data_IF_834326599772
#
_entry.id   IF_834326599772
#
_cell.length_a   1.000
_cell.length_b   1.000
_cell.length_c   1.000
_cell.angle_alpha   90.00
_cell.angle_beta   90.00
_cell.angle_gamma   90.00
#
_symmetry.space_group_name_H-M   'P 1'
#
loop_
_entity.id
_entity.type
_entity.pdbx_description
1 polymer ?
#
# COMPACT_ATOMS: atom_id res chain seq x y z
N UNK A 1 -3.28 -16.19 6.53
CA UNK A 1 -4.59 -15.76 7.67
C UNK A 1 -6.15 -16.28 6.24
N UNK A 2 -7.26 -17.01 6.82
CA UNK A 2 -8.33 -17.16 6.19
C UNK A 2 -8.47 -15.69 4.91
N UNK A 3 -10.02 -16.56 4.62
CA UNK A 3 -10.65 -15.22 3.99
C UNK A 3 -11.67 -14.58 4.68
N UNK A 4 -11.92 -14.96 5.64
CA UNK A 4 -12.73 -14.17 6.64
C UNK A 4 -12.07 -13.52 7.62
N UNK A 5 -10.73 -14.02 8.38
CA UNK A 5 -9.83 -13.02 9.08
C UNK A 5 -9.07 -11.88 7.98
N UNK A 6 -9.18 -11.91 6.85
CA UNK A 6 -8.58 -11.13 6.03
C UNK A 6 -10.03 -10.03 5.63
N UNK A 7 -11.07 -10.45 5.43
CA UNK A 7 -11.88 -9.66 5.58
C UNK A 7 -12.25 -8.50 6.60
N UNK A 8 -12.16 -9.27 7.66
CA UNK A 8 -12.18 -8.55 8.80
C UNK A 8 -11.09 -7.10 9.25
N UNK A 9 -9.80 -7.60 9.07
CA UNK A 9 -8.67 -6.91 8.91
C UNK A 9 -8.54 -5.67 8.00
N UNK A 10 -9.17 -6.31 6.33
CA UNK A 10 -9.32 -5.27 5.38
C UNK A 10 -10.54 -3.72 6.51
N UNK A 11 -11.91 -4.45 6.75
CA UNK A 11 -12.39 -3.46 7.38
C UNK A 11 -12.16 -2.65 9.06
N UNK A 12 -11.70 -3.85 9.33
CA UNK A 12 -10.68 -2.82 10.52
C UNK A 12 -9.90 -1.77 9.85
N UNK A 13 -8.93 -2.28 9.00
CA UNK A 13 -8.20 -1.04 8.19
C UNK A 13 -8.78 -0.17 8.08
N UNK A 14 -10.14 -0.18 7.01
CA UNK A 14 -10.96 1.17 6.46
C UNK A 14 -11.27 2.02 7.86
N UNK A 15 -11.86 1.39 8.64
CA UNK A 15 -12.31 2.26 9.97
C UNK A 15 -11.26 2.84 10.43
N UNK A 16 -9.81 2.81 10.72
CA UNK A 16 -8.84 3.33 11.17
C UNK A 16 -8.18 3.84 10.30
N UNK A 17 -8.41 4.08 9.24
CA UNK A 17 -8.13 5.01 7.47
C UNK A 17 -8.94 6.19 7.93
N UNK A 18 -10.13 5.80 8.36
CA UNK A 18 -11.90 6.81 8.29
C UNK A 18 -11.20 7.38 9.35
N UNK A 19 -11.10 7.27 10.06
CA UNK A 19 -10.39 7.92 12.00
C UNK A 19 -9.07 8.86 11.89
N UNK A 20 -8.48 8.29 11.10
CA UNK A 20 -7.40 9.07 10.38
C UNK A 20 -7.46 10.19 9.32
N UNK A 21 -8.24 10.18 8.73
CA UNK A 21 -8.99 11.14 7.81
C UNK A 21 -9.74 12.02 8.17
N UNK A 22 -10.13 12.12 9.00
CA UNK A 22 -11.67 12.93 10.09
C UNK A 22 -10.71 13.73 10.65
N UNK A 23 -9.23 13.48 11.00
CA UNK A 23 -9.08 14.46 11.89
C UNK A 23 -8.04 15.26 10.71
N UNK A 24 -8.42 15.23 9.30
CA UNK A 24 -7.24 16.01 8.58
C UNK A 24 -7.60 17.45 8.22
N UNK A 25 -6.74 18.22 8.51
CA UNK A 25 -7.06 19.56 7.79
C UNK A 25 -7.15 19.60 6.38
N UNK A 26 -7.68 20.84 6.00
CA UNK A 26 -7.65 20.76 4.54
C UNK A 26 -6.46 21.18 3.81
N UNK A 27 -5.54 21.75 4.37
CA UNK A 27 -3.72 21.86 4.04
C UNK A 27 -3.29 20.06 3.79
N UNK A 28 -3.73 19.40 5.19
CA UNK A 28 -3.04 18.14 4.50
C UNK A 28 -3.74 17.02 3.64
N UNK A 29 -4.92 17.82 3.30
CA UNK A 29 -5.77 16.59 2.54
C UNK A 29 -4.97 17.10 1.13
N UNK A 30 -4.46 18.15 0.63
CA UNK A 30 -3.73 18.58 -0.39
C UNK A 30 -1.75 18.19 -0.19
N UNK A 31 -1.56 17.60 1.05
CA UNK A 31 -0.12 17.13 1.31
C UNK A 31 0.29 16.00 0.18
N UNK A 32 1.23 16.38 -0.27
CA UNK A 32 2.50 15.52 -0.91
C UNK A 32 2.36 13.79 -0.20
N UNK A 33 1.60 12.97 -0.87
CA UNK A 33 1.46 11.20 -0.18
C UNK A 33 3.06 10.72 -0.73
N UNK A 34 3.29 9.82 -0.24
CA UNK A 34 4.26 8.64 -1.12
C UNK A 34 4.00 7.99 -2.47
N UNK A 35 2.92 8.67 -2.74
CA UNK A 35 2.50 8.17 -4.50
C UNK A 35 3.37 9.45 -4.98
N UNK A 36 4.01 9.09 -5.92
CA UNK A 36 4.77 10.06 -7.12
C UNK A 36 3.46 11.28 -8.00
N UNK A 37 3.52 12.40 -7.23
CA UNK A 37 2.56 13.14 -8.22
C UNK A 37 0.90 13.09 -7.52
N UNK A 38 0.96 12.47 -6.28
CA UNK A 38 -0.19 12.47 -5.71
C UNK A 38 -0.47 13.21 -4.28
N UNK A 39 -1.33 13.68 -4.45
CA UNK A 39 -1.51 14.14 -2.66
C UNK A 39 -2.44 13.23 -2.41
N UNK A 40 -2.61 13.39 -1.21
CA UNK A 40 -3.26 13.00 0.08
C UNK A 40 -5.26 12.16 -0.61
N UNK A 41 -5.48 13.42 -0.90
CA UNK A 41 -6.62 13.19 -1.01
C UNK A 41 -6.87 12.52 -2.42
N UNK A 42 -5.83 12.20 -3.46
CA UNK A 42 -5.52 11.24 -4.53
C UNK A 42 -5.81 9.94 -4.30
N UNK A 43 -5.05 9.50 -2.93
CA UNK A 43 -4.95 8.24 -2.76
C UNK A 43 -6.28 7.60 -2.34
N UNK A 44 -6.65 9.21 -1.39
CA UNK A 44 -8.21 8.47 -0.90
C UNK A 44 -9.12 8.64 -2.05
N UNK A 45 -9.46 9.07 -3.13
CA UNK A 45 -9.91 8.86 -3.75
C UNK A 45 -9.75 7.21 -4.64
N UNK A 46 -8.15 6.86 -5.01
CA UNK A 46 -7.95 5.82 -5.64
C UNK A 46 -8.78 4.49 -4.49
N UNK A 47 -8.42 4.50 -3.52
CA UNK A 47 -9.14 3.49 -2.52
C UNK A 47 -10.78 3.52 -2.64
N UNK A 48 -11.40 4.82 -2.39
CA UNK A 48 -13.04 4.49 -2.68
C UNK A 48 -13.44 3.80 -4.21
N UNK A 49 -12.53 4.39 -5.30
CA UNK A 49 -12.42 3.76 -6.83
C UNK A 49 -12.30 2.03 -6.62
N UNK A 50 -11.13 1.68 -6.25
CA UNK A 50 -10.95 0.05 -5.80
C UNK A 50 -11.75 -0.23 -5.02
N UNK A 51 -12.61 0.23 -4.26
CA UNK A 51 -13.39 -0.58 -3.09
C UNK A 51 -14.80 -1.00 -3.99
N UNK A 52 -14.73 -0.25 -5.61
CA UNK A 52 -16.22 -1.02 -6.17
C UNK A 52 -15.78 -1.54 -7.45
N UNK A 53 -16.79 -2.65 -7.13
CA UNK A 53 -16.11 -3.83 -7.82
C UNK A 53 -17.16 -3.51 -9.73
N UNK A 54 -17.34 -2.29 -9.64
CA UNK A 54 -18.33 -1.93 -11.40
C UNK A 54 -17.33 -1.44 -11.91
N UNK A 55 -16.03 -0.58 -11.64
CA UNK A 55 -14.86 -0.09 -12.35
C UNK A 55 -13.84 -1.03 -13.20
N UNK A 56 -14.36 -1.29 -14.06
CA UNK A 56 -12.92 -2.45 -14.92
C UNK A 56 -12.25 -1.63 -15.07
N UNK A 57 -12.13 -0.28 -15.44
CA UNK A 57 -11.43 1.23 -16.17
C UNK A 57 -9.85 0.71 -15.09
N UNK A 58 -9.85 0.31 -13.96
CA UNK A 58 -8.66 0.16 -12.50
C UNK A 58 -7.37 -0.50 -13.12
N UNK A 59 -7.77 -2.05 -13.34
CA UNK A 59 -7.69 -3.43 -13.57
C UNK A 59 -6.94 -3.56 -14.88
N UNK A 60 -7.56 -3.16 -16.29
CA UNK A 60 -7.06 -2.66 -17.15
C UNK A 60 -5.78 -1.87 -17.65
N UNK A 61 -6.09 -0.53 -16.41
CA UNK A 61 -5.01 -0.01 -16.51
C UNK A 61 -3.43 -0.19 -15.51
N UNK A 62 -3.85 -1.51 -14.35
CA UNK A 62 -2.85 -1.78 -13.79
C UNK A 62 -2.08 -3.12 -14.36
N UNK A 63 -3.00 -3.77 -15.55
CA UNK A 63 -2.28 -4.73 -16.08
C UNK A 63 -1.22 -4.75 -17.43
N UNK A 64 -1.76 -3.37 -18.03
CA UNK A 64 -1.60 -3.07 -19.45
C UNK A 64 -0.01 -2.35 -19.42
N UNK A 65 0.35 -1.35 -17.97
CA UNK A 65 1.45 -0.89 -18.68
C UNK A 65 3.24 -1.05 -18.25
N UNK A 66 3.15 -1.94 -17.84
CA UNK A 66 4.65 -2.55 -18.21
C UNK A 66 5.62 -1.99 -17.45
N UNK A 67 5.39 -1.03 -16.25
CA UNK A 67 6.47 -0.48 -15.41
C UNK A 67 6.93 0.91 -16.14
N UNK A 68 5.63 1.47 -16.56
CA UNK A 68 5.50 3.31 -16.96
C UNK A 68 4.73 3.37 -16.33
N UNK A 69 5.04 3.91 -15.01
CA UNK A 69 3.81 4.17 -13.76
C UNK A 69 3.09 5.50 -13.91
N UNK A 70 4.34 6.99 -14.64
CA UNK A 70 3.88 7.84 -14.10
C UNK A 70 2.60 8.80 -14.69
N UNK A 71 2.08 8.02 -15.56
CA UNK A 71 1.22 9.36 -16.59
C UNK A 71 -0.23 8.81 -16.77
N UNK A 72 -0.58 7.51 -16.59
CA UNK A 72 -1.87 7.30 -16.13
C UNK A 72 -3.02 7.06 -15.36
N UNK A 73 -1.98 6.49 -14.08
CA UNK A 73 -2.74 6.35 -13.08
C UNK A 73 -2.99 8.11 -12.42
N UNK A 74 -2.52 9.01 -12.63
CA UNK A 74 -2.74 10.50 -11.94
C UNK A 74 -3.89 10.60 -12.72
N UNK A 75 -4.00 10.58 -14.05
CA UNK A 75 -5.39 11.60 -14.63
C UNK A 75 -6.75 10.90 -14.14
N UNK A 76 -6.82 9.54 -13.24
CA UNK A 76 -8.10 9.02 -13.09
C UNK A 76 -8.37 9.21 -11.65
N UNK A 77 -7.09 9.34 -11.06
CA UNK A 77 -7.47 9.56 -9.59
C UNK A 77 -7.55 11.15 -9.37
N UNK A 78 -7.02 12.23 -10.08
CA UNK A 78 -6.55 13.23 -10.44
C UNK A 78 -8.55 13.60 -10.92
N UNK A 79 -8.63 13.26 -11.81
CA UNK A 79 -10.19 13.51 -12.44
C UNK A 79 -11.06 13.35 -11.40
N UNK A 80 -11.34 12.37 -10.49
CA UNK A 80 -12.33 11.60 -9.75
C UNK A 80 -11.81 12.91 -8.10
N UNK A 81 -10.92 13.42 -7.93
CA UNK A 81 -10.16 13.72 -7.04
C UNK A 81 -10.82 15.63 -6.91
N UNK A 82 -10.70 15.69 -8.64
CA UNK A 82 -11.23 17.27 -8.95
C UNK A 82 -12.54 17.51 -8.73
N UNK A 83 -13.56 16.18 -8.83
CA UNK A 83 -15.20 16.23 -9.14
C UNK A 83 -15.61 16.13 -7.45
N UNK A 84 -14.70 16.13 -6.68
CA UNK A 84 -15.36 16.07 -5.10
C UNK A 84 -14.44 16.67 -4.37
N UNK A 85 -15.16 17.19 -3.07
CA UNK A 85 -14.94 17.90 -2.09
C UNK A 85 -13.83 17.17 -0.79
N UNK A 86 -13.78 17.49 0.16
CA UNK A 86 -12.53 16.28 1.01
C UNK A 86 -14.31 15.45 1.65
N UNK A 87 -14.89 16.13 1.96
CA UNK A 87 -15.76 16.08 3.02
C UNK A 87 -16.43 14.81 2.41
N UNK A 88 -16.91 14.93 0.89
CA UNK A 88 -17.50 13.72 -0.05
C UNK A 88 -16.67 13.00 0.09
N UNK A 89 -15.38 12.57 -0.42
CA UNK A 89 -14.12 11.91 -0.18
C UNK A 89 -14.17 10.79 0.93
N UNK A 90 -14.12 11.56 2.23
CA UNK A 90 -14.08 10.96 3.28
C UNK A 90 -15.66 10.23 3.31
N UNK A 91 -16.39 10.81 2.79
CA UNK A 91 -18.03 10.20 3.38
C UNK A 91 -18.31 8.77 2.34
N UNK A 92 -17.66 8.81 0.85
CA UNK A 92 -17.44 7.97 0.12
C UNK A 92 -16.49 6.55 0.45
N UNK A 93 -15.29 7.21 1.62
CA UNK A 93 -14.45 6.06 2.16
C UNK A 93 -15.06 5.26 2.68
N UNK A 94 -16.34 6.50 3.91
CA UNK A 94 -16.87 5.41 5.17
C UNK A 94 -18.00 4.93 4.13
N UNK A 95 -18.62 4.75 3.13
CA UNK A 95 -19.58 4.06 2.81
C UNK A 95 -18.76 2.71 2.41
N UNK A 96 -17.26 2.58 1.89
CA UNK A 96 -16.84 1.08 1.55
C UNK A 96 -16.63 0.39 2.85
N UNK A 97 -17.08 0.88 4.37
CA UNK A 97 -16.85 -0.34 5.08
C UNK A 97 -17.61 -1.37 4.81
N UNK A 98 -17.73 -2.55 5.64
CA UNK A 98 -18.78 -3.77 4.95
C UNK A 98 -18.23 -4.31 3.72
N UNK A 99 -18.14 -3.79 2.56
CA UNK A 99 -17.73 -3.94 1.08
C UNK A 99 -16.56 -5.06 1.44
N UNK A 100 -17.32 -6.55 0.70
CA UNK A 100 -16.67 -7.41 0.03
C UNK A 100 -16.44 -7.66 -1.07
N UNK A 101 -16.63 -6.04 -2.07
CA UNK A 101 -16.22 -6.26 -3.28
C UNK A 101 -14.43 -6.35 -3.81
N UNK A 102 -14.29 -7.63 -4.37
CA UNK A 102 -12.99 -7.58 -5.55
C UNK A 102 -13.45 -6.95 -6.10
N UNK A 103 -12.18 -6.72 -7.14
CA UNK A 103 -12.69 -6.59 -9.08
C UNK A 103 -12.07 -7.93 -8.92
N UNK A 104 -12.25 -8.37 -10.73
CA UNK A 104 -12.63 -9.90 -11.24
C UNK A 104 -10.66 -9.92 -10.97
N UNK A 105 -11.02 -11.35 -10.42
CA UNK A 105 -8.75 -11.57 -10.85
C UNK A 105 -8.06 -10.93 -9.53
N UNK A 106 -8.64 -10.24 -8.47
CA UNK A 106 -8.28 -9.70 -7.17
C UNK A 106 -8.78 -10.36 -6.42
N UNK A 107 -8.06 -10.84 -5.24
CA UNK A 107 -7.88 -11.43 -3.85
C UNK A 107 -8.82 -10.20 -2.83
N UNK A 108 -9.37 -11.30 -1.73
CA UNK A 108 -8.94 -10.34 -0.28
C UNK A 108 -8.40 -9.66 0.15
N UNK A 109 -7.04 -10.35 -0.22
CA UNK A 109 -5.63 -10.04 0.31
C UNK A 109 -5.28 -9.34 -0.62
N UNK A 110 -5.30 -8.45 -1.68
CA UNK A 110 -5.02 -7.76 -2.24
C UNK A 110 -5.62 -6.30 -2.08
N UNK A 111 -6.69 -6.45 -0.92
CA UNK A 111 -7.38 -5.36 -0.87
C UNK A 111 -6.74 -5.15 0.43
N UNK A 112 -6.27 -6.02 1.21
CA UNK A 112 -5.81 -5.90 2.37
C UNK A 112 -4.36 -5.04 2.27
N UNK A 113 -3.85 -5.83 1.44
CA UNK A 113 -2.30 -4.86 0.81
C UNK A 113 -2.35 -3.63 0.79
N UNK A 114 -3.42 -3.54 -0.23
CA UNK A 114 -3.60 -2.17 -0.88
C UNK A 114 -4.08 -0.99 0.09
N UNK A 115 -4.87 -1.20 1.32
CA UNK A 115 -5.35 -0.50 1.96
C UNK A 115 -4.36 0.41 3.35
N UNK A 116 -3.22 -1.45 3.49
CA UNK A 116 -2.24 -0.82 4.17
C UNK A 116 -1.28 -0.22 3.97
N UNK A 117 -1.08 -0.64 2.49
CA UNK A 117 0.48 0.31 1.85
C UNK A 117 -0.27 1.88 1.71
N UNK A 118 -1.45 1.84 1.08
CA UNK A 118 -1.82 3.52 1.07
C UNK A 118 -2.06 3.97 2.19
N UNK A 119 -2.21 3.47 3.13
CA UNK A 119 -2.61 3.65 4.42
C UNK A 119 -1.12 4.75 4.95
N UNK A 120 -0.16 4.26 4.64
CA UNK A 120 1.52 4.43 4.99
C UNK A 120 1.44 5.90 3.53
N UNK A 121 1.14 5.62 2.72
CA UNK A 121 1.52 6.42 2.03
C UNK A 121 0.87 8.46 2.02
N UNK A 122 -0.16 7.99 2.59
CA UNK A 122 -0.70 8.82 3.73
C UNK A 122 -0.26 9.55 5.34
N UNK A 123 -0.08 8.50 5.97
CA UNK A 123 0.31 8.98 7.37
C UNK A 123 1.50 9.10 7.33
N UNK A 124 2.74 8.48 6.38
CA UNK A 124 4.34 8.78 6.97
C UNK A 124 4.58 10.54 6.16
N UNK A 125 4.05 11.12 5.57
CA UNK A 125 4.18 11.98 4.94
C UNK A 125 3.59 13.26 5.94
N UNK A 126 2.76 12.81 6.60
CA UNK A 126 1.70 13.85 7.53
C UNK A 126 2.71 13.77 8.94
N UNK A 127 3.91 13.00 8.65
CA UNK A 127 4.03 12.30 10.45
C UNK A 127 2.94 11.84 11.50
N UNK A 128 1.90 11.15 11.05
CA UNK A 128 0.96 10.84 11.51
C UNK A 128 1.33 9.18 11.68
N UNK A 129 0.96 8.54 13.31
CA UNK A 129 1.34 7.03 13.67
C UNK A 129 0.22 6.52 12.66
N UNK A 130 0.32 5.46 12.02
CA UNK A 130 -0.83 4.67 11.61
C UNK A 130 -0.35 2.86 11.51
N UNK A 131 -0.55 2.48 12.57
CA UNK A 131 -0.05 0.80 13.06
C UNK A 131 -0.60 0.02 11.85
N UNK A 132 0.12 -1.07 11.30
CA UNK A 132 -0.17 -2.23 10.54
C UNK A 132 -0.12 -3.63 11.11
N UNK A 133 -1.00 -4.09 11.78
CA UNK A 133 -1.11 -5.47 12.74
C UNK A 133 -0.03 -6.23 12.14
N UNK A 134 0.97 -6.84 12.64
CA UNK A 134 2.08 -7.95 12.46
C UNK A 134 1.27 -9.00 11.31
N UNK A 135 0.32 -9.58 11.50
CA UNK A 135 -0.14 -10.75 10.51
C UNK A 135 -1.14 -10.14 9.52
N UNK A 136 -1.32 -9.24 9.32
CA UNK A 136 -2.22 -8.50 7.55
C UNK A 136 -1.09 -8.09 7.28
N UNK A 137 0.43 -6.93 8.36
CA UNK A 137 1.39 -7.22 7.26
C UNK A 137 1.95 -8.54 6.76
N UNK A 138 2.08 -9.23 7.63
CA UNK A 138 2.70 -10.63 6.88
C UNK A 138 1.76 -10.94 5.66
N UNK A 139 0.67 -10.70 5.77
CA UNK A 139 -0.23 -12.11 5.26
C UNK A 139 -0.06 -10.82 3.79
N UNK A 140 -0.14 -9.42 3.67
CA UNK A 140 0.34 -8.49 2.43
C UNK A 140 1.73 -9.05 1.79
N UNK A 141 2.71 -9.01 2.90
CA UNK A 141 4.36 -9.37 2.25
C UNK A 141 4.08 -10.53 1.72
N UNK A 142 3.71 -11.67 2.10
CA UNK A 142 3.49 -13.09 1.05
C UNK A 142 2.70 -13.00 0.30
N UNK A 143 1.70 -12.54 0.14
CA UNK A 143 1.03 -11.66 -1.34
C UNK A 143 1.91 -11.22 -2.28
N UNK A 144 2.56 -9.89 -1.91
CA UNK A 144 3.40 -9.12 -2.78
C UNK A 144 5.06 -9.79 -3.32
N UNK A 145 5.19 -10.76 -2.28
CA UNK A 145 6.77 -11.75 -2.43
C UNK A 145 6.16 -12.95 -3.58
N UNK A 146 4.53 -12.90 -3.67
CA UNK A 146 4.85 -14.01 -4.87
C UNK A 146 4.89 -14.13 -6.16
N UNK A 147 5.59 -14.96 -6.75
CA UNK A 147 6.42 -14.74 -7.94
C UNK A 147 5.28 -13.97 -9.02
N UNK A 148 4.01 -14.67 -8.92
CA UNK A 148 2.41 -14.42 -9.74
C UNK A 148 2.13 -12.89 -9.15
N UNK A 149 2.56 -12.09 -8.65
CA UNK A 149 2.00 -11.41 -8.47
C UNK A 149 3.04 -10.04 -8.88
N UNK A 150 1.97 -8.91 -10.00
CA UNK A 150 2.47 -8.35 -11.34
C UNK A 150 3.88 -6.92 -10.81
N UNK A 151 3.37 -7.03 -9.48
CA UNK A 151 4.87 -6.06 -9.34
C UNK A 151 6.14 -6.61 -8.78
N UNK A 152 6.16 -8.40 -9.17
CA UNK A 152 7.53 -8.48 -9.09
C UNK A 152 8.48 -7.93 -8.33
N UNK A 153 8.40 -7.93 -7.03
CA UNK A 153 8.75 -7.81 -5.84
C UNK A 153 10.19 -8.53 -5.58
N UNK A 154 10.26 -10.12 -6.02
CA UNK A 154 10.96 -10.62 -6.09
C UNK A 154 12.07 -10.57 -7.06
N UNK A 155 11.95 -9.52 -7.72
CA UNK A 155 13.08 -9.59 -9.45
C UNK A 155 13.53 -8.38 -8.64
N UNK A 156 12.66 -7.51 -7.86
CA UNK A 156 13.36 -5.86 -8.12
C UNK A 156 14.61 -6.46 -6.25
N UNK A 157 13.76 -7.15 -5.48
CA UNK A 157 15.02 -7.23 -4.35
C UNK A 157 15.62 -8.26 -4.23
N UNK A 158 15.84 -8.87 -5.98
CA UNK A 158 16.86 -9.85 -6.44
C UNK A 158 17.96 -10.08 -5.57
N UNK A 159 18.79 -10.78 -4.64
CA UNK A 159 19.90 -10.86 -3.98
C UNK A 159 20.00 -10.33 -2.40
N UNK A 160 18.30 -10.12 -1.71
CA UNK A 160 18.38 -9.69 -0.59
C UNK A 160 17.53 -10.99 -0.10
N UNK A 161 17.69 -11.12 1.18
CA UNK A 161 16.81 -12.09 2.26
C UNK A 161 16.06 -11.12 3.26
N UNK A 162 14.71 -11.20 2.68
CA UNK A 162 13.91 -10.25 3.77
C UNK A 162 13.87 -11.58 5.51
N UNK A 163 13.84 -10.59 6.56
CA UNK A 163 13.06 -11.05 7.69
C UNK A 163 12.47 -10.38 8.24
N UNK A 164 10.85 -10.48 8.69
CA UNK A 164 10.22 -9.81 9.51
C UNK A 164 10.39 -10.47 11.11
N UNK A 165 11.10 -9.43 11.92
CA UNK A 165 11.31 -9.70 13.13
C UNK A 165 10.49 -9.99 14.31
N UNK A 166 9.01 -9.41 13.92
CA UNK A 166 8.17 -9.33 14.71
C UNK A 166 7.02 -10.67 14.43
N UNK A 167 7.23 -11.19 13.33
CA UNK A 167 6.82 -12.80 12.74
C UNK A 167 7.18 -13.91 12.40
N UNK A 168 8.71 -13.75 11.75
CA UNK A 168 9.69 -14.57 11.88
C UNK A 168 9.41 -14.98 10.41
N UNK A 169 8.67 -14.24 9.24
CA UNK A 169 8.62 -14.75 7.90
C UNK A 169 10.27 -14.14 7.68
N UNK A 170 10.35 -15.00 6.41
CA UNK A 170 11.41 -15.10 5.37
C UNK A 170 11.18 -14.75 3.99
N UNK A 171 11.86 -14.26 3.27
CA UNK A 171 11.84 -14.53 1.71
C UNK A 171 13.04 -13.82 1.23
N UNK A 172 13.30 -14.77 0.10
CA UNK A 172 14.40 -13.97 -1.05
C UNK A 172 15.92 -15.07 -0.35
N UNK A 173 16.74 -14.82 -0.72
CA UNK A 173 18.54 -15.33 -0.87
C UNK A 173 18.93 -14.21 -0.78
N UNK A 174 20.06 -14.33 0.11
CA UNK A 174 21.34 -13.10 -0.19
C UNK A 174 21.49 -12.35 1.12
N UNK A 175 21.94 -10.98 0.67
CA UNK A 175 22.23 -9.85 1.83
C UNK A 175 20.90 -9.50 2.65
N UNK A 176 21.38 -9.89 4.37
CA UNK A 176 20.39 -9.56 5.31
C UNK A 176 19.53 -8.58 5.61
N UNK A 177 18.15 -8.21 5.02
CA UNK A 177 17.28 -7.14 5.61
C UNK A 177 16.48 -7.85 6.24
N UNK A 178 16.52 -6.82 7.53
CA UNK A 178 15.52 -7.38 8.51
C UNK A 178 14.66 -6.17 9.32
N UNK A 179 13.71 -6.23 10.09
CA UNK A 179 12.85 -5.37 10.45
C UNK A 179 11.43 -5.60 10.35
N UNK A 180 9.84 -4.55 11.29
CA UNK A 180 8.97 -5.65 11.43
C UNK A 180 8.56 -5.76 10.17
N UNK A 181 7.52 -6.68 9.78
CA UNK A 181 6.76 -6.96 8.46
C UNK A 181 6.42 -5.83 7.87
N UNK A 182 5.76 -4.60 8.49
CA UNK A 182 4.97 -3.35 7.91
C UNK A 182 6.52 -2.92 7.07
N UNK A 183 7.46 -2.80 7.84
CA UNK A 183 8.73 -2.09 7.18
C UNK A 183 9.18 -2.83 6.03
N UNK A 184 9.31 -4.10 5.67
CA UNK A 184 9.48 -5.09 4.58
C UNK A 184 8.60 -5.17 3.74
N UNK A 185 7.16 -4.96 4.33
CA UNK A 185 5.82 -4.46 3.05
C UNK A 185 6.24 -3.57 2.13
N UNK A 186 6.74 -1.78 3.12
CA UNK A 186 6.94 -0.86 2.31
C UNK A 186 8.03 -1.20 1.13
N UNK A 187 9.37 -2.04 1.57
CA UNK A 187 10.33 -2.17 0.93
C UNK A 187 9.54 -2.70 -0.32
N UNK A 188 8.94 -4.25 0.26
CA UNK A 188 8.79 -4.79 -1.29
C UNK A 188 7.70 -3.90 -1.96
N UNK A 189 7.10 -2.87 -1.37
CA UNK A 189 6.09 -2.00 -2.52
C UNK A 189 6.88 -0.76 -2.80
N UNK A 190 7.72 -0.88 -2.85
CA UNK A 190 8.87 0.24 -3.48
C UNK A 190 9.08 1.66 -2.61
N UNK A 191 8.12 1.50 -1.56
CA UNK A 191 8.41 2.85 -0.52
C UNK A 191 10.27 2.64 0.15
N UNK A 192 10.96 2.38 -0.42
CA UNK A 192 12.29 2.17 0.02
C UNK A 192 13.15 2.79 1.20
N UNK A 193 12.27 3.88 0.48
CA UNK A 193 13.14 5.88 1.35
C UNK A 193 12.29 6.09 2.91
N UNK A 194 10.89 5.02 2.79
CA UNK A 194 9.84 5.40 3.79
C UNK A 194 10.51 4.04 5.01
N UNK A 195 10.95 2.84 4.22
CA UNK A 195 11.01 1.71 5.01
C UNK A 195 12.22 1.78 5.56
N UNK A 196 13.60 2.21 4.89
CA UNK A 196 14.67 2.03 5.49
C UNK A 196 14.48 2.59 6.80
N UNK A 197 14.18 3.63 7.82
CA UNK A 197 14.81 3.56 9.09
C UNK A 197 14.41 2.99 9.85
N UNK A 198 13.72 1.80 9.20
CA UNK A 198 12.85 1.22 10.48
C UNK A 198 13.39 -0.43 10.07
N UNK A 199 14.15 -0.19 9.38
CA UNK A 199 15.61 -1.83 8.66
C UNK A 199 16.60 -2.37 9.15
N UNK A 200 17.15 -3.02 9.30
CA UNK A 200 18.73 -3.26 9.49
C UNK A 200 19.46 -4.25 8.88
N UNK A 201 20.22 -4.59 9.03
CA UNK A 201 21.30 -6.01 8.15
C UNK A 201 21.91 -5.18 6.74
N UNK A 202 22.64 -5.82 6.42
CA UNK A 202 24.07 -5.70 5.47
C UNK A 202 23.46 -5.27 4.36
N UNK A 203 22.32 -5.49 3.89
CA UNK A 203 21.19 -5.99 3.10
C UNK A 203 20.30 -3.81 2.56
N UNK A 204 20.05 -4.10 4.20
CA UNK A 204 19.56 -2.68 4.58
C UNK A 204 20.83 -1.48 4.76
N UNK A 205 22.05 -1.47 4.52
CA UNK A 205 23.37 -0.78 4.48
C UNK A 205 23.38 -0.68 2.73
N UNK A 206 23.91 -1.87 1.82
CA UNK A 206 23.80 -1.32 0.80
C UNK A 206 22.43 -1.18 0.17
N UNK A 207 21.32 -0.65 0.48
CA UNK A 207 20.13 -0.04 -0.09
C UNK A 207 20.17 1.31 0.19
N UNK A 208 20.98 1.55 1.44
CA UNK A 208 20.75 2.79 1.85
C UNK A 208 22.29 3.86 0.99
N UNK A 209 23.16 3.07 0.84
CA UNK A 209 24.27 3.42 0.04
C UNK A 209 23.95 3.45 -1.26
N UNK A 210 22.69 3.10 -2.16
CA UNK A 210 22.33 3.11 -3.57
C UNK A 210 22.85 2.08 -4.32
N UNK A 211 23.75 0.74 -3.57
CA UNK A 211 24.80 -0.11 -4.45
C UNK A 211 23.96 -1.30 -4.45
N UNK A 212 22.09 -1.79 -4.42
CA UNK A 212 21.49 -2.80 -4.56
C UNK A 212 20.40 -2.08 -5.26
N UNK A 213 20.95 -2.07 -7.12
CA UNK A 213 19.77 -1.86 -8.18
C UNK A 213 20.27 -2.94 -8.72
#
# INVERSE_FOLDING_TARGET
>A
MDIEDTWRAVDTERHKLHRLLQGLSPHQWRHHSLCDGWEVRDVVAHLVLASHARVPQLVISLIRARGDFDRMGRDTALRHAAEADDAELLRRFHDTIGSRSTILGTTPTDRLMDLLVHGQDIAIPLGIRHEMPPAAAQAALERIWNPRFPFRATTTLNGLRLHATDTGWTGGDGLRVEGPASALLLLAAGRTAAALPALGGDGAESLRAGQAR
#
